data_IF_816390405916
#
_entry.id   IF_816390405916
#
_cell.length_a   1.000
_cell.length_b   1.000
_cell.length_c   1.000
_cell.angle_alpha   90.00
_cell.angle_beta   90.00
_cell.angle_gamma   90.00
#
_symmetry.space_group_name_H-M   'P 1'
#
loop_
_entity.id
_entity.type
_entity.pdbx_description
1 polymer ?
#
# COMPACT_ATOMS: atom_id res chain seq x y z
N UNK A 1 -5.55 -14.88 8.03
CA UNK A 1 -6.14 -13.15 7.57
C UNK A 1 -5.86 -13.27 6.07
N UNK A 2 -6.23 -12.36 4.99
CA UNK A 2 -6.24 -12.20 3.82
C UNK A 2 -6.20 -10.63 3.44
N UNK A 3 -5.04 -10.41 2.18
CA UNK A 3 -4.99 -8.81 2.06
C UNK A 3 -5.77 -9.19 0.51
N UNK A 4 -7.18 -8.62 0.54
CA UNK A 4 -7.28 -8.41 -1.10
C UNK A 4 -6.82 -7.27 -1.96
N UNK A 5 -6.49 -7.77 -2.99
CA UNK A 5 -6.51 -6.37 -4.26
C UNK A 5 -7.52 -5.87 -4.55
N UNK A 6 -7.34 -4.45 -4.66
CA UNK A 6 -8.79 -3.50 -5.11
C UNK A 6 -8.30 -2.71 -5.95
N UNK A 7 -9.25 -2.62 -6.98
CA UNK A 7 -8.67 -1.42 -7.92
C UNK A 7 -10.05 -0.44 -8.05
N UNK A 8 -9.68 0.85 -8.79
CA UNK A 8 -10.94 1.73 -9.33
C UNK A 8 -11.39 1.61 -10.32
N UNK A 9 -12.44 2.06 -10.25
CA UNK A 9 -13.35 1.51 -11.77
C UNK A 9 -13.81 0.00 -11.75
N UNK A 10 -13.96 -0.09 -13.07
CA UNK A 10 -14.27 -1.42 -13.51
C UNK A 10 -13.01 -1.50 -14.62
N UNK A 11 -12.27 -3.18 -14.43
CA UNK A 11 -11.52 -3.62 -15.29
C UNK A 11 -12.27 -5.00 -16.32
N UNK A 12 -11.69 -5.46 -17.23
CA UNK A 12 -12.42 -6.38 -17.88
C UNK A 12 -12.12 -7.74 -17.48
N UNK A 13 -11.17 -7.95 -16.64
CA UNK A 13 -10.40 -9.54 -16.29
C UNK A 13 -11.01 -9.86 -15.14
N UNK A 14 -11.41 -8.65 -14.34
CA UNK A 14 -11.88 -8.57 -13.05
C UNK A 14 -13.25 -9.37 -12.69
N UNK A 15 -14.31 -8.36 -13.83
CA UNK A 15 -15.35 -8.75 -14.01
C UNK A 15 -15.56 -9.79 -14.55
N UNK A 16 -14.70 -10.13 -15.61
CA UNK A 16 -14.94 -11.38 -16.48
C UNK A 16 -14.40 -12.92 -15.21
N UNK A 17 -13.93 -12.58 -14.29
CA UNK A 17 -13.34 -13.52 -13.31
C UNK A 17 -12.07 -14.18 -13.25
N UNK A 18 -11.46 -13.77 -14.13
CA UNK A 18 -10.02 -14.10 -14.71
C UNK A 18 -8.71 -13.57 -13.76
N UNK A 19 -9.25 -12.28 -13.05
CA UNK A 19 -8.77 -11.79 -11.80
C UNK A 19 -9.46 -11.44 -10.97
N UNK A 20 -8.81 -11.85 -9.38
CA UNK A 20 -9.17 -11.69 -8.30
C UNK A 20 -9.69 -9.97 -7.51
N UNK A 21 -9.15 -9.49 -8.49
CA UNK A 21 -8.96 -8.02 -7.85
C UNK A 21 -10.69 -7.48 -7.53
N UNK A 22 -10.89 -6.54 -6.36
CA UNK A 22 -12.06 -6.32 -6.24
C UNK A 22 -12.32 -4.76 -6.47
N UNK A 23 -13.35 -4.55 -7.10
CA UNK A 23 -13.76 -3.17 -7.85
C UNK A 23 -14.23 -2.28 -6.35
N UNK A 24 -13.46 -0.91 -6.30
CA UNK A 24 -13.60 -0.44 -5.14
C UNK A 24 -15.22 0.51 -5.80
N UNK A 25 -15.50 0.38 -6.60
CA UNK A 25 -16.86 0.62 -6.85
C UNK A 25 -18.03 -0.24 -6.26
N UNK A 26 -17.45 -1.51 -6.38
CA UNK A 26 -18.87 -2.34 -5.47
C UNK A 26 -18.71 -2.05 -3.97
N UNK A 27 -19.89 -2.94 -3.84
CA UNK A 27 -20.56 -2.76 -1.67
C UNK A 27 -18.83 -3.41 -1.03
N UNK A 28 -18.62 -2.66 -0.26
CA UNK A 28 -17.15 -3.12 0.88
C UNK A 28 -17.96 -3.97 1.88
N UNK A 29 -19.09 -4.44 2.03
CA UNK A 29 -19.65 -5.30 2.80
C UNK A 29 -19.58 -6.41 2.08
N UNK A 30 -19.76 -6.80 1.03
CA UNK A 30 -19.53 -7.69 0.30
C UNK A 30 -18.15 -8.51 0.75
N UNK A 31 -17.16 -8.05 0.50
CA UNK A 31 -15.26 -8.73 1.62
C UNK A 31 -15.58 -8.54 2.48
N UNK A 32 -16.11 -8.12 3.10
CA UNK A 32 -16.62 -7.98 4.70
C UNK A 32 -17.19 -9.75 5.04
N UNK A 33 -18.16 -9.91 4.39
CA UNK A 33 -19.48 -10.81 4.28
C UNK A 33 -18.69 -12.42 4.15
N UNK A 34 -18.08 -12.47 2.84
CA UNK A 34 -16.95 -13.18 2.56
C UNK A 34 -16.04 -13.72 3.28
N UNK A 35 -15.43 -12.85 3.95
CA UNK A 35 -14.23 -13.26 5.23
C UNK A 35 -14.96 -13.98 6.39
N UNK A 36 -15.80 -13.11 6.80
CA UNK A 36 -17.00 -13.94 7.78
C UNK A 36 -17.35 -15.23 7.75
N UNK A 37 -17.89 -15.34 6.57
CA UNK A 37 -18.58 -16.98 5.97
C UNK A 37 -17.11 -18.08 6.03
N UNK A 38 -15.97 -17.29 5.30
CA UNK A 38 -14.87 -17.80 5.19
C UNK A 38 -13.84 -17.76 6.83
N UNK A 39 -14.70 -17.48 7.92
CA UNK A 39 -13.60 -17.45 9.12
C UNK A 39 -12.34 -16.65 8.97
N UNK A 40 -12.03 -15.94 7.88
CA UNK A 40 -10.95 -14.93 7.88
C UNK A 40 -11.41 -13.84 8.31
N UNK A 41 -9.99 -12.78 8.74
CA UNK A 41 -9.93 -11.57 8.81
C UNK A 41 -9.48 -10.63 8.20
N UNK A 42 -9.58 -9.44 7.66
CA UNK A 42 -8.86 -8.99 6.62
C UNK A 42 -7.33 -8.52 7.37
N UNK A 43 -6.19 -8.61 7.02
CA UNK A 43 -4.78 -7.83 7.10
C UNK A 43 -4.71 -6.09 6.88
N UNK A 44 -5.50 -6.13 5.40
CA UNK A 44 -5.30 -5.06 4.71
C UNK A 44 -5.86 -4.90 3.56
N UNK A 45 -5.76 -3.44 2.77
CA UNK A 45 -6.30 -3.86 1.03
C UNK A 45 -4.70 -3.73 0.59
N UNK A 46 -4.48 -4.05 -0.33
CA UNK A 46 -3.87 -4.49 -1.37
C UNK A 46 -3.62 -3.16 -2.50
N UNK A 47 -3.61 -1.68 -2.49
CA UNK A 47 -4.02 -0.95 -3.31
C UNK A 47 -2.81 -0.85 -4.34
N UNK A 48 -2.29 -0.40 -3.62
CA UNK A 48 -0.71 -0.51 -5.02
C UNK A 48 -0.58 0.65 -6.29
N UNK A 49 -1.29 1.82 -5.33
CA UNK A 49 -1.35 2.91 -6.75
C UNK A 49 -0.17 3.54 -6.33
N UNK A 50 0.26 4.42 -7.62
CA UNK A 50 1.63 5.12 -7.50
C UNK A 50 1.57 6.60 -6.94
N UNK A 51 2.07 6.38 -5.73
CA UNK A 51 2.67 7.86 -5.04
C UNK A 51 2.82 8.84 -5.94
N UNK A 52 4.16 8.53 -6.87
CA UNK A 52 4.57 9.66 -7.99
C UNK A 52 3.61 10.02 -8.93
N UNK A 53 2.37 9.43 -9.19
CA UNK A 53 1.36 9.89 -10.00
C UNK A 53 -0.13 10.60 -9.62
N UNK A 54 0.10 11.86 -8.86
CA UNK A 54 -1.24 11.70 -8.19
C UNK A 54 -2.33 12.17 -9.03
N UNK A 55 -2.48 12.73 -9.91
CA UNK A 55 -3.53 12.29 -11.37
C UNK A 55 -4.43 11.04 -11.02
N UNK A 56 -3.84 9.58 -10.31
CA UNK A 56 -4.22 8.55 -10.01
C UNK A 56 -4.48 8.24 -8.64
N UNK A 57 -3.37 8.44 -7.89
CA UNK A 57 -3.49 7.78 -6.46
C UNK A 57 -3.73 8.57 -5.15
N UNK A 58 -4.04 9.68 -5.94
CA UNK A 58 -4.67 10.81 -4.76
C UNK A 58 -6.01 10.05 -4.66
N UNK A 59 -7.27 10.08 -5.60
CA UNK A 59 -8.56 9.59 -5.17
C UNK A 59 -8.36 8.65 -4.92
N UNK A 60 -8.03 8.04 -5.56
CA UNK A 60 -7.82 6.33 -5.44
C UNK A 60 -7.34 5.62 -4.06
N UNK A 61 -6.59 6.49 -3.39
CA UNK A 61 -6.00 5.79 -2.03
C UNK A 61 -6.87 6.27 -0.84
N UNK A 62 -7.96 7.40 -1.72
CA UNK A 62 -8.98 8.00 -0.46
C UNK A 62 -9.89 7.38 -0.67
N UNK A 63 -10.71 6.31 -1.51
CA UNK A 63 -11.30 6.00 -1.99
C UNK A 63 -11.25 4.01 -1.12
N UNK A 64 -9.75 3.89 -1.44
CA UNK A 64 -9.48 2.63 -0.49
C UNK A 64 -9.27 2.73 1.13
N UNK A 65 -9.33 3.91 1.41
CA UNK A 65 -9.42 4.49 2.71
C UNK A 65 -10.59 4.26 2.98
N UNK A 66 -11.96 4.50 2.49
CA UNK A 66 -13.31 4.84 2.90
C UNK A 66 -13.49 3.03 2.43
N UNK A 67 -13.29 2.46 1.83
CA UNK A 67 -13.94 0.91 1.64
C UNK A 67 -13.19 0.18 2.19
N UNK A 68 -11.53 0.15 2.85
CA UNK A 68 -11.49 -0.02 3.86
C UNK A 68 -12.35 0.31 5.69
N UNK A 69 -12.63 1.23 5.55
CA UNK A 69 -13.04 1.62 6.66
C UNK A 69 -14.60 0.89 7.06
N UNK A 70 -15.01 0.58 5.89
CA UNK A 70 -16.37 0.18 5.67
C UNK A 70 -16.57 -1.59 5.63
N UNK A 71 -15.51 -2.01 5.09
CA UNK A 71 -15.03 -3.63 5.03
C UNK A 71 -14.73 -3.88 6.14
N UNK A 72 -14.20 -3.27 6.94
CA UNK A 72 -12.93 -3.27 8.49
C UNK A 72 -11.57 -3.61 8.18
N UNK A 73 -10.94 -3.52 7.11
CA UNK A 73 -9.53 -4.14 6.92
C UNK A 73 -8.64 -2.70 7.48
N UNK A 74 -7.30 -3.11 8.48
CA UNK A 74 -7.02 -1.72 9.33
C UNK A 74 -5.97 -0.87 8.77
N UNK A 75 -5.35 -1.74 7.50
CA UNK A 75 -4.39 -0.70 6.23
C UNK A 75 -4.83 -0.94 5.19
N UNK A 76 -4.05 -0.03 4.29
CA UNK A 76 -4.63 -0.01 2.71
C UNK A 76 -2.84 0.32 2.39
N UNK A 77 -2.03 -0.48 1.63
CA UNK A 77 -0.63 -0.28 1.34
C UNK A 77 -0.80 -0.30 -0.27
N UNK A 78 0.59 0.41 -0.15
CA UNK A 78 0.84 1.40 -1.39
C UNK A 78 2.37 2.04 -1.67
N UNK A 79 2.89 1.87 -3.01
CA UNK A 79 4.19 2.20 -3.32
C UNK A 79 4.44 3.29 -3.99
N UNK A 80 6.01 3.94 -4.21
CA UNK A 80 5.94 4.72 -5.50
C UNK A 80 5.66 5.03 -6.35
N UNK A 81 5.69 3.48 -6.74
CA UNK A 81 5.27 3.21 -8.43
C UNK A 81 6.11 3.66 -9.28
N UNK A 82 6.06 3.63 -10.27
CA UNK A 82 7.44 3.53 -11.19
C UNK A 82 7.37 5.02 -11.86
N UNK A 83 9.10 4.94 -11.15
CA UNK A 83 9.37 6.88 -11.83
C UNK A 83 8.72 7.00 -13.75
N UNK A 84 8.55 8.39 -13.59
CA UNK A 84 8.16 9.09 -15.00
C UNK A 84 9.53 9.05 -15.63
N UNK A 85 9.59 9.31 -17.21
CA UNK A 85 11.14 9.36 -17.38
C UNK A 85 11.27 10.73 -18.10
N UNK A 86 10.43 11.84 -17.25
CA UNK A 86 10.26 12.90 -17.49
C UNK A 86 10.72 14.06 -16.27
N UNK A 87 10.84 12.79 -15.52
CA UNK A 87 10.74 14.00 -13.89
C UNK A 87 11.90 14.09 -13.18
N UNK A 88 12.18 14.40 -12.54
CA UNK A 88 13.58 14.42 -11.49
C UNK A 88 13.17 13.84 -10.29
N UNK A 89 14.20 12.90 -9.36
CA UNK A 89 14.26 12.63 -8.14
C UNK A 89 12.96 13.82 -7.53
N UNK A 90 13.75 15.21 -7.40
CA UNK A 90 13.01 15.99 -6.25
C UNK A 90 11.60 16.21 -6.54
N UNK A 91 11.71 16.14 -7.67
CA UNK A 91 9.63 16.59 -8.48
C UNK A 91 9.45 15.24 -8.01
N UNK A 92 9.73 13.85 -7.96
CA UNK A 92 8.76 13.10 -7.90
C UNK A 92 8.61 12.94 -5.91
N UNK A 93 9.56 13.03 -5.00
CA UNK A 93 9.35 13.36 -4.05
C UNK A 93 8.61 14.20 -3.76
N UNK A 94 8.18 15.59 -4.21
CA UNK A 94 7.00 16.26 -3.97
C UNK A 94 5.70 15.82 -4.26
N UNK A 95 5.78 15.21 -5.48
CA UNK A 95 4.29 14.33 -5.54
C UNK A 95 4.08 13.03 -4.67
N UNK A 96 4.80 12.54 -4.36
CA UNK A 96 4.66 11.29 -3.28
C UNK A 96 4.25 12.15 -2.20
N UNK A 97 4.84 13.08 -1.47
CA UNK A 97 4.25 14.08 -0.25
C UNK A 97 3.12 14.56 -0.46
N UNK A 98 2.70 14.81 -1.63
CA UNK A 98 1.33 15.36 -2.05
C UNK A 98 0.21 14.34 -1.95
N UNK A 99 0.70 13.16 -2.65
CA UNK A 99 -0.32 12.12 -2.60
C UNK A 99 -0.35 11.71 -0.99
N UNK A 100 0.14 11.69 -0.50
CA UNK A 100 0.48 11.04 1.16
C UNK A 100 -0.52 12.10 1.79
N UNK A 101 0.00 13.14 1.89
CA UNK A 101 -0.91 14.15 2.69
C UNK A 101 -2.19 13.92 2.46
N UNK A 102 -2.33 13.86 1.20
CA UNK A 102 -4.19 14.29 0.73
C UNK A 102 -4.55 12.78 1.22
N UNK A 103 -4.22 11.49 1.05
CA UNK A 103 -4.21 10.62 1.74
C UNK A 103 -4.58 10.10 2.82
N UNK A 104 -3.55 11.08 3.53
CA UNK A 104 -3.39 10.71 5.29
C UNK A 104 -4.64 11.43 5.85
N UNK A 105 -5.28 12.24 5.15
CA UNK A 105 -6.51 13.66 5.80
C UNK A 105 -7.57 12.41 6.06
N UNK A 106 -7.41 11.73 5.28
CA UNK A 106 -8.90 11.18 5.12
C UNK A 106 -8.54 9.55 5.88
N UNK A 107 -7.45 9.20 5.96
CA UNK A 107 -7.06 7.62 6.47
C UNK A 107 -7.16 7.94 7.93
N UNK A 108 -6.86 9.06 8.70
CA UNK A 108 -6.74 9.55 10.11
C UNK A 108 -8.49 9.45 11.14
N UNK A 109 -9.12 10.41 9.84
CA UNK A 109 -10.66 10.52 11.13
C UNK A 109 -11.17 8.75 11.15
N UNK A 110 -10.52 7.80 9.93
CA UNK A 110 -11.15 6.65 9.99
C UNK A 110 -10.32 5.60 11.07
N UNK A 111 -9.41 5.81 11.33
CA UNK A 111 -8.46 4.81 11.61
C UNK A 111 -7.82 4.18 10.78
N UNK A 112 -7.58 4.38 9.62
CA UNK A 112 -6.88 3.86 8.57
C UNK A 112 -5.50 3.93 9.00
N UNK A 113 -4.39 2.97 8.29
CA UNK A 113 -2.71 3.11 8.27
C UNK A 113 -2.98 2.66 6.73
N UNK A 114 -1.81 3.92 6.37
CA UNK A 114 -1.26 3.71 5.11
C UNK A 114 0.11 3.08 5.22
N UNK A 115 0.21 1.67 4.55
CA UNK A 115 1.57 1.02 4.44
C UNK A 115 2.31 1.71 3.71
N UNK A 116 3.23 2.28 3.41
CA UNK A 116 4.55 2.47 2.21
C UNK A 116 4.97 1.15 2.27
N UNK A 117 5.24 0.65 1.07
CA UNK A 117 5.73 -0.43 0.72
C UNK A 117 7.13 -0.04 -0.09
N UNK A 118 8.36 -1.16 0.76
CA UNK A 118 9.63 -1.01 0.17
C UNK A 118 9.71 -2.21 -1.63
N UNK A 119 9.49 -1.09 -2.05
CA UNK A 119 8.94 -2.05 -3.93
C UNK A 119 10.01 -0.92 -5.08
N UNK A 120 9.42 0.14 -5.06
CA UNK A 120 10.52 0.33 -6.46
C UNK A 120 11.66 1.02 -6.43
N UNK A 121 11.89 2.39 -7.37
CA UNK A 121 13.36 2.92 -7.54
C UNK A 121 14.05 3.43 -5.76
N UNK A 122 12.64 4.29 -5.27
CA UNK A 122 13.05 4.93 -3.97
C UNK A 122 13.25 4.41 -3.06
N UNK A 123 12.55 3.03 -2.62
CA UNK A 123 12.00 2.13 -1.52
C UNK A 123 13.34 1.08 -1.32
N UNK A 124 14.21 0.88 -2.24
CA UNK A 124 14.86 0.18 -2.74
C UNK A 124 15.99 -0.37 -1.00
N UNK A 125 16.47 0.77 -0.39
CA UNK A 125 16.89 0.62 0.78
C UNK A 125 16.36 1.08 1.57
N UNK A 126 17.09 0.83 3.07
CA UNK A 126 16.18 1.09 4.88
C UNK A 126 16.23 3.08 4.28
N UNK A 127 17.41 3.60 3.96
CA UNK A 127 17.47 5.02 4.05
C UNK A 127 16.66 5.52 2.96
N UNK A 128 16.05 4.71 1.77
CA UNK A 128 15.26 5.21 1.04
C UNK A 128 13.77 5.51 1.35
N UNK A 129 12.78 3.63 1.74
CA UNK A 129 12.02 4.00 2.48
C UNK A 129 11.72 5.18 4.05
N UNK A 130 13.00 5.33 4.81
CA UNK A 130 12.98 6.49 5.16
C UNK A 130 12.44 7.67 4.69
N UNK A 131 13.24 7.84 3.98
CA UNK A 131 12.92 9.00 3.06
C UNK A 131 11.52 9.43 2.79
N UNK A 132 10.74 8.52 2.20
CA UNK A 132 9.36 8.90 2.02
C UNK A 132 9.21 8.52 2.48
N UNK A 133 8.93 7.80 3.96
CA UNK A 133 8.19 7.38 5.23
C UNK A 133 8.14 9.27 6.31
N UNK A 134 9.11 9.62 5.79
CA UNK A 134 9.26 11.15 6.56
C UNK A 134 8.91 12.75 5.59
N UNK A 135 8.58 12.27 5.07
CA UNK A 135 7.55 12.89 4.06
C UNK A 135 6.09 13.56 4.58
N UNK A 136 5.69 12.79 4.69
CA UNK A 136 4.32 13.05 5.86
C UNK A 136 4.64 12.92 7.43
N UNK A 137 4.43 13.62 8.07
CA UNK A 137 4.17 13.71 9.89
C UNK A 137 2.46 13.47 10.42
N UNK A 138 2.36 12.02 10.19
CA UNK A 138 1.11 11.41 10.28
C UNK A 138 1.36 10.30 11.23
N UNK A 139 -0.34 10.37 11.62
CA UNK A 139 -0.07 8.98 12.73
C UNK A 139 -1.06 7.70 11.98
N UNK A 140 -1.13 7.93 10.62
CA UNK A 140 -1.75 6.71 9.59
C UNK A 140 -0.62 6.82 8.61
N UNK A 141 0.17 7.18 8.97
CA UNK A 141 1.35 6.31 8.14
C UNK A 141 2.41 5.72 8.69
N UNK A 142 2.54 4.44 7.98
CA UNK A 142 3.62 3.18 7.90
C UNK A 142 3.96 2.24 7.27
N UNK A 143 4.57 1.74 7.40
CA UNK A 143 5.11 0.83 6.69
C UNK A 143 4.72 -0.84 6.53
N UNK A 144 4.46 -0.42 5.11
CA UNK A 144 4.16 -2.30 4.70
C UNK A 144 5.42 -2.97 4.49
N UNK A 145 5.86 -3.28 5.49
CA UNK A 145 7.40 -4.24 5.07
C UNK A 145 7.86 -5.36 4.40
N UNK A 146 8.06 -5.55 3.13
CA UNK A 146 8.40 -6.81 2.25
C UNK A 146 9.96 -7.31 1.90
N UNK A 147 9.19 -8.62 2.74
CA UNK A 147 11.03 -9.25 3.01
C UNK A 147 11.54 -9.65 1.76
N UNK A 148 11.27 -10.03 0.42
CA UNK A 148 11.06 -10.39 -0.38
C UNK A 148 11.44 -9.48 -1.37
N UNK A 149 11.29 -8.36 -1.29
CA UNK A 149 11.56 -6.99 -2.08
C UNK A 149 12.65 -6.83 -1.20
N UNK A 150 12.76 -6.69 -0.19
CA UNK A 150 14.55 -5.90 0.42
C UNK A 150 15.35 -7.06 0.35
N UNK A 151 15.10 -8.50 0.21
CA UNK A 151 16.43 -9.54 -0.55
C UNK A 151 16.42 -8.88 -1.56
N UNK A 152 15.73 -9.20 -2.80
CA UNK A 152 16.43 -8.87 -4.18
C UNK A 152 16.85 -7.50 -4.45
N UNK A 153 16.58 -6.41 -3.75
CA UNK A 153 17.76 -5.15 -3.66
C UNK A 153 18.87 -5.78 -2.84
N UNK A 154 18.92 -6.54 -2.19
CA UNK A 154 20.70 -7.45 -1.78
C UNK A 154 20.27 -6.61 -0.52
N UNK A 155 19.43 -6.68 0.45
CA UNK A 155 19.55 -5.94 1.93
C UNK A 155 19.15 -6.98 2.72
N UNK A 156 19.92 -6.70 4.14
CA UNK A 156 19.27 -8.12 4.66
C UNK A 156 17.84 -8.12 5.52
N UNK A 157 17.12 -8.95 5.31
CA UNK A 157 15.30 -8.41 5.54
C UNK A 157 15.31 -8.48 7.24
N UNK A 158 16.17 -9.32 7.33
CA UNK A 158 15.88 -9.15 8.87
C UNK A 158 16.50 -7.93 9.94
N UNK A 159 17.65 -7.49 9.42
CA UNK A 159 18.32 -6.60 9.58
C UNK A 159 17.29 -5.40 9.12
N UNK A 160 16.93 -4.90 8.60
CA UNK A 160 15.39 -4.21 8.39
C UNK A 160 14.85 -4.23 8.98
N UNK A 161 14.41 -5.44 8.81
CA UNK A 161 12.70 -5.39 9.88
C UNK A 161 13.01 -4.52 11.08
N UNK A 162 14.02 -5.18 11.92
CA UNK A 162 14.31 -4.55 13.12
C UNK A 162 14.46 -3.11 13.00
N UNK A 163 14.99 -2.26 12.15
CA UNK A 163 14.97 -1.21 11.66
C UNK A 163 13.56 -0.63 11.80
N UNK A 164 13.10 -1.05 10.82
CA UNK A 164 11.63 -0.48 10.60
C UNK A 164 10.46 -1.02 11.64
N UNK A 165 10.77 -1.73 12.76
CA UNK A 165 9.71 -2.58 13.43
C UNK A 165 8.58 -1.55 14.32
N UNK A 166 9.10 -0.55 14.61
CA UNK A 166 8.62 0.54 15.49
C UNK A 166 7.04 1.26 14.97
N UNK A 167 7.80 1.42 12.86
CA UNK A 167 6.82 1.81 12.30
C UNK A 167 6.23 0.88 11.51
N UNK A 168 5.70 -0.40 11.82
CA UNK A 168 5.50 -1.37 11.25
C UNK A 168 3.93 -1.51 11.32
N UNK A 169 3.12 -1.43 10.16
CA UNK A 169 1.28 -1.38 10.29
C UNK A 169 1.34 -2.70 9.22
N UNK A 170 1.95 -3.21 8.82
CA UNK A 170 1.87 -4.43 7.64
C UNK A 170 2.66 -5.34 7.02
N UNK A 171 2.67 -6.47 7.19
CA UNK A 171 3.86 -7.46 6.33
C UNK A 171 3.81 -8.12 5.50
N UNK A 172 4.68 -8.23 4.00
CA UNK A 172 4.74 -9.24 3.72
C UNK A 172 5.84 -10.49 3.51
N UNK A 173 5.41 -11.33 3.82
CA UNK A 173 6.51 -12.33 4.26
C UNK A 173 6.53 -12.99 3.18
N UNK A 174 7.65 -12.86 2.63
CA UNK A 174 8.02 -14.03 0.76
C UNK A 174 9.55 -14.85 1.20
N UNK A 175 9.33 -15.80 1.27
CA UNK A 175 10.54 -17.11 1.00
C UNK A 175 11.00 -16.97 -0.18
N UNK A 176 12.48 -16.72 -0.58
CA UNK A 176 12.97 -16.67 -1.81
C UNK A 176 14.12 -17.61 -1.40
N UNK A 177 13.86 -18.72 -2.16
CA UNK A 177 14.98 -19.58 -2.70
C UNK A 177 15.51 -19.36 -4.43
N UNK A 178 17.00 -19.16 -4.15
CA UNK A 178 17.48 -18.91 -5.59
C UNK A 178 18.03 -19.99 -5.99
N UNK A 179 17.00 -20.48 -6.92
CA UNK A 179 17.04 -21.53 -7.92
C UNK A 179 17.82 -20.47 -9.18
#
# INVERSE_FOLDING_TARGET
>A
HVEPMVHWGRELLSEAGYFHSVSMLDDPLRVKRACEQAGVRLSGLSAHTPLTKPEIGVEYLKQAVRFAAECGAPVVNTDEGPKQPWTTEEEDFVLMRYTLMEAARVAEPRGIQLGIECHQQYSKTPDGLDRIHRLVRSKSIGINYDTGNAFLCGEDPLKWLRRVVKRLVHLHAKDISVE
#
